data_IF_839263982307
#
_entry.id   IF_839263982307
#
_cell.length_a   1.000
_cell.length_b   1.000
_cell.length_c   1.000
_cell.angle_alpha   90.00
_cell.angle_beta   90.00
_cell.angle_gamma   90.00
#
_symmetry.space_group_name_H-M   'P 1'
#
loop_
_entity.id
_entity.type
_entity.pdbx_description
1 polymer ?
#
# COMPACT_ATOMS: atom_id res chain seq x y z
N UNK A 1 -4.08 -3.26 8.13
CA UNK A 1 -3.32 -3.43 7.08
C UNK A 1 -1.74 -2.62 7.14
N UNK A 2 -0.54 -3.46 6.49
CA UNK A 2 0.67 -3.62 6.82
C UNK A 2 0.89 -3.10 5.20
N UNK A 3 2.13 -2.30 5.04
CA UNK A 3 2.04 -1.57 3.42
C UNK A 3 3.74 -1.56 4.05
N UNK A 4 4.56 -1.65 2.57
CA UNK A 4 5.59 -1.51 2.33
C UNK A 4 6.18 -0.33 1.34
N UNK A 5 6.51 0.70 1.74
CA UNK A 5 7.14 1.79 1.00
C UNK A 5 8.44 1.77 0.45
N UNK A 6 8.60 1.73 -0.65
CA UNK A 6 10.26 1.99 -1.86
C UNK A 6 10.85 3.68 -1.30
N UNK A 7 11.55 3.47 -1.15
CA UNK A 7 12.11 4.67 -0.99
C UNK A 7 12.05 6.08 -1.62
N UNK A 8 11.93 6.20 -2.84
CA UNK A 8 11.56 6.84 -4.04
C UNK A 8 9.97 7.71 -3.89
N UNK A 9 9.22 6.93 -2.85
CA UNK A 9 7.85 7.13 -2.35
C UNK A 9 8.18 7.57 -0.44
N UNK A 10 8.67 6.98 0.28
CA UNK A 10 8.71 6.89 1.26
C UNK A 10 8.36 8.38 1.88
N UNK A 11 9.34 8.98 1.71
CA UNK A 11 9.33 11.21 2.35
C UNK A 11 7.76 11.31 2.38
N UNK A 12 6.99 11.13 1.40
CA UNK A 12 5.84 11.63 1.12
C UNK A 12 4.70 10.57 1.92
N UNK A 13 4.69 9.38 2.38
CA UNK A 13 4.08 8.80 3.33
C UNK A 13 4.79 9.52 5.00
N UNK A 14 6.03 9.91 4.96
CA UNK A 14 6.09 10.75 6.27
C UNK A 14 5.46 11.69 6.79
N UNK A 15 5.26 12.81 5.30
CA UNK A 15 4.84 14.27 5.33
C UNK A 15 3.28 14.40 5.55
N UNK A 16 2.41 13.54 4.73
CA UNK A 16 1.25 13.12 4.68
C UNK A 16 0.44 12.14 5.47
N UNK A 17 -0.64 12.60 6.55
CA UNK A 17 -1.39 11.98 6.68
C UNK A 17 -2.53 11.47 5.53
N UNK A 18 -2.38 9.97 5.81
CA UNK A 18 -3.50 9.50 4.66
C UNK A 18 -4.79 8.98 5.36
N UNK A 19 -4.51 8.87 6.70
CA UNK A 19 -5.43 8.16 7.81
C UNK A 19 -5.36 8.37 9.32
N UNK A 20 -6.01 8.77 9.64
CA UNK A 20 -6.15 9.25 12.04
C UNK A 20 -5.44 8.13 12.16
N UNK A 21 -5.12 6.88 11.52
CA UNK A 21 -4.42 5.61 12.28
C UNK A 21 -2.90 5.49 12.06
N UNK A 22 -2.62 6.48 10.85
CA UNK A 22 -1.31 6.08 10.36
C UNK A 22 -0.49 6.00 11.28
N UNK A 23 0.55 4.94 11.24
CA UNK A 23 1.97 4.80 11.93
C UNK A 23 2.71 4.25 10.76
N UNK A 24 4.15 5.00 11.01
CA UNK A 24 5.15 5.05 10.11
C UNK A 24 6.39 4.50 10.40
N UNK A 25 7.06 3.58 10.03
CA UNK A 25 8.53 3.25 10.59
C UNK A 25 9.33 2.95 9.93
N UNK A 26 10.25 3.54 9.88
CA UNK A 26 11.43 3.43 8.95
C UNK A 26 12.13 2.33 9.28
N UNK A 27 12.14 1.92 7.49
CA UNK A 27 13.06 -0.14 7.57
C UNK A 27 14.76 0.58 6.67
N UNK A 28 15.25 -0.64 6.93
CA UNK A 28 16.90 -0.18 6.21
C UNK A 28 16.73 0.31 4.95
N UNK A 29 17.32 0.54 4.33
CA UNK A 29 18.07 1.43 2.82
C UNK A 29 17.50 2.83 2.50
N UNK A 30 16.18 2.81 3.38
CA UNK A 30 15.31 4.30 3.38
C UNK A 30 14.09 3.89 2.64
N UNK A 31 13.34 2.70 3.22
CA UNK A 31 11.98 2.54 2.57
C UNK A 31 11.30 2.44 4.10
N UNK A 32 10.03 2.73 3.84
CA UNK A 32 9.16 2.61 5.24
C UNK A 32 8.32 1.63 5.10
N UNK A 33 7.58 1.40 6.19
CA UNK A 33 6.83 0.67 6.28
C UNK A 33 5.60 1.23 7.11
N UNK A 34 4.31 1.34 6.21
CA UNK A 34 3.03 1.98 7.25
C UNK A 34 1.89 1.08 7.56
N UNK A 35 1.40 1.57 8.57
CA UNK A 35 0.82 0.67 8.93
C UNK A 35 -0.85 1.46 9.06
N UNK A 36 -1.99 0.72 8.86
CA UNK A 36 -3.29 1.35 9.14
C UNK A 36 -3.88 0.35 9.55
N UNK A 37 -5.16 0.85 10.79
CA UNK A 37 -6.43 0.48 11.32
C UNK A 37 -7.21 0.90 10.86
N UNK A 38 -7.83 0.02 9.49
CA UNK A 38 -9.43 0.18 8.77
C UNK A 38 -10.13 -0.98 9.33
N UNK A 39 -11.35 -0.69 9.19
CA UNK A 39 -12.80 -1.81 9.31
C UNK A 39 -12.72 -2.46 7.45
N UNK A 40 -12.52 -1.36 6.74
CA UNK A 40 -13.07 -1.90 5.38
C UNK A 40 -12.03 -1.64 4.12
N UNK A 41 -10.56 -2.94 4.82
CA UNK A 41 -9.33 -2.86 3.95
C UNK A 41 -9.52 -3.16 2.40
N UNK A 42 -10.65 -3.75 2.19
CA UNK A 42 -10.94 -3.74 0.39
C UNK A 42 -11.60 -2.45 -0.22
N UNK A 43 -11.99 -1.37 0.48
CA UNK A 43 -12.21 -0.12 0.12
C UNK A 43 -10.75 1.00 -0.55
N UNK A 44 -9.57 -0.09 0.11
CA UNK A 44 -8.69 0.39 -0.34
C UNK A 44 -8.00 -0.08 -1.36
N UNK A 45 -8.20 -0.89 -1.85
CA UNK A 45 -7.85 -1.26 -3.30
C UNK A 45 -7.84 -0.13 -4.09
N UNK A 46 -8.64 0.73 -4.86
CA UNK A 46 -8.33 1.32 -5.69
C UNK A 46 -7.50 2.76 -5.06
N UNK A 47 -7.22 3.18 -3.82
CA UNK A 47 -6.38 4.05 -3.41
C UNK A 47 -4.81 3.43 -3.45
N UNK A 48 -4.54 1.76 -3.24
CA UNK A 48 -3.21 1.12 -3.05
C UNK A 48 -3.13 1.16 -5.12
N UNK A 49 -3.83 0.88 -5.34
CA UNK A 49 -3.41 0.72 -6.65
C UNK A 49 -3.10 1.73 -7.60
N UNK A 50 -3.78 3.07 -7.22
CA UNK A 50 -3.14 4.48 -7.68
C UNK A 50 -1.57 4.58 -7.26
N UNK A 51 -0.74 3.74 -6.75
CA UNK A 51 0.21 4.13 -6.38
C UNK A 51 1.86 3.06 -6.71
N UNK A 52 0.65 2.20 -8.00
CA UNK A 52 1.40 0.93 -8.52
C UNK A 52 2.79 0.41 -7.42
N UNK A 53 3.69 0.11 -8.41
CA UNK A 53 4.73 -0.27 -7.85
C UNK A 53 5.53 0.14 -6.97
N UNK A 54 5.38 1.81 -6.45
CA UNK A 54 5.80 2.33 -4.90
C UNK A 54 5.48 1.63 -3.86
N UNK A 55 4.23 0.85 -3.77
CA UNK A 55 3.90 0.26 -2.69
C UNK A 55 3.18 -0.98 -2.69
N UNK A 56 3.76 -1.94 -1.80
CA UNK A 56 3.79 -3.38 -1.76
C UNK A 56 2.33 -3.40 -0.36
N UNK A 57 1.27 -4.28 -0.37
CA UNK A 57 0.93 -5.01 0.86
C UNK A 57 1.08 -5.83 0.83
N UNK A 58 1.97 -6.25 2.04
CA UNK A 58 2.88 -7.31 3.17
C UNK A 58 1.30 -7.93 3.66
N UNK A 59 -0.04 -7.33 4.92
CA UNK A 59 -1.13 -7.34 5.23
C UNK A 59 -1.89 -6.97 4.83
N UNK A 60 -3.16 -7.32 5.28
CA UNK A 60 -3.48 -9.00 5.02
C UNK A 60 -3.07 -9.56 3.81
N UNK A 61 -3.49 -11.06 3.22
CA UNK A 61 -2.37 -11.78 2.28
C UNK A 61 -3.69 -11.70 1.38
N UNK A 62 -5.06 -11.80 2.04
CA UNK A 62 -6.27 -11.74 1.05
C UNK A 62 -6.00 -10.13 0.30
N UNK A 63 -5.39 -9.07 0.89
CA UNK A 63 -5.72 -7.96 0.10
C UNK A 63 -4.31 -7.80 -0.89
N UNK A 64 -3.21 -8.40 -0.52
CA UNK A 64 -2.04 -8.75 -2.08
C UNK A 64 -2.95 -9.70 -2.86
N UNK A 65 -3.53 -10.75 -2.66
CA UNK A 65 -4.50 -11.43 -3.33
C UNK A 65 -5.39 -10.79 -4.85
N UNK A 66 -6.06 -10.10 -3.66
CA UNK A 66 -7.35 -9.35 -4.88
C UNK A 66 -6.21 -7.98 -5.64
N UNK A 67 -5.38 -7.29 -5.10
CA UNK A 67 -4.70 -6.39 -6.13
C UNK A 67 -4.24 -7.44 -7.03
N UNK A 68 -3.41 -7.98 -6.82
CA UNK A 68 -3.11 -9.24 -8.06
C UNK A 68 -4.04 -9.84 -9.03
N UNK A 69 -5.03 -10.12 -8.22
CA UNK A 69 -6.15 -10.41 -9.41
C UNK A 69 -6.49 -9.47 -10.64
N UNK A 70 -6.43 -8.55 -9.23
CA UNK A 70 -7.14 -6.63 -10.23
C UNK A 70 -6.04 -6.35 -11.41
N UNK A 71 -5.10 -6.69 -11.19
CA UNK A 71 -3.87 -6.47 -11.95
C UNK A 71 -3.84 -7.50 -13.54
N UNK A 72 -4.17 -8.40 -12.92
CA UNK A 72 -4.45 -9.80 -13.78
C UNK A 72 -5.82 -9.35 -15.08
N UNK A 73 -7.19 -9.06 -14.05
CA UNK A 73 -7.89 -8.60 -14.93
C UNK A 73 -7.65 -7.12 -16.14
N UNK A 74 -6.58 -6.22 -15.32
CA UNK A 74 -6.23 -5.02 -16.34
C UNK A 74 -5.18 -5.50 -17.19
N UNK A 75 -4.39 -6.36 -17.20
CA UNK A 75 -3.51 -6.81 -18.12
C UNK A 75 -3.86 -7.60 -19.23
N UNK A 76 -5.66 -8.11 -19.37
CA UNK A 76 -5.93 -8.96 -20.39
C UNK A 76 -6.78 -7.87 -20.86
N UNK A 77 -7.14 -6.66 -20.67
CA UNK A 77 -7.62 -5.63 -21.27
C UNK A 77 -7.04 -4.62 -22.05
N UNK A 78 -5.60 -4.58 -21.72
CA UNK A 78 -4.54 -3.73 -22.13
C UNK A 78 -3.06 -4.28 -22.82
#
# INVERSE_FOLDING_TARGET
MRLKIKKGTAERFKAVSFHDSQKVRQLTDGEVEVTFRVTGAKEMIPWIMSWGSALEVQEPLWLREAIKEKLHEMSLMY
#
